data_IF_303229747775
#
_entry.id   IF_303229747775
#
_cell.length_a   1.000
_cell.length_b   1.000
_cell.length_c   1.000
_cell.angle_alpha   90.00
_cell.angle_beta   90.00
_cell.angle_gamma   90.00
#
_symmetry.space_group_name_H-M   'P 1'
#
loop_
_entity.id
_entity.type
_entity.pdbx_description
1 polymer ?
#
# COMPACT_ATOMS: atom_id res chain seq x y z
N UNK A 1 32.25 12.47 10.69
CA UNK A 1 30.49 13.85 10.86
C UNK A 1 29.68 13.48 9.38
N UNK A 2 28.34 12.62 10.44
CA UNK A 2 27.70 12.62 9.15
C UNK A 2 26.57 14.12 9.15
N UNK A 3 26.51 14.69 7.83
CA UNK A 3 25.94 16.18 7.50
C UNK A 3 24.44 15.27 7.75
N UNK A 4 24.30 15.95 9.16
CA UNK A 4 22.68 15.75 9.38
C UNK A 4 21.50 16.36 8.60
N UNK A 5 20.49 15.90 7.96
CA UNK A 5 19.80 16.08 6.63
C UNK A 5 19.13 17.44 7.64
N UNK A 6 19.46 18.53 6.67
CA UNK A 6 19.06 20.06 7.22
C UNK A 6 17.26 20.14 7.58
N UNK A 7 16.67 19.21 6.20
CA UNK A 7 15.08 19.34 6.77
C UNK A 7 14.35 17.94 7.61
N UNK A 8 13.50 18.84 8.60
CA UNK A 8 12.86 17.63 8.95
C UNK A 8 11.98 16.59 8.13
N UNK A 9 11.64 15.38 8.27
CA UNK A 9 10.48 14.65 7.29
C UNK A 9 9.67 15.16 6.63
N UNK A 10 8.56 16.24 7.30
CA UNK A 10 7.32 17.05 7.07
C UNK A 10 7.87 17.99 5.55
N UNK A 11 9.01 18.60 5.96
CA UNK A 11 9.56 19.26 4.91
C UNK A 11 10.12 18.58 3.67
N UNK A 12 10.57 17.73 4.01
CA UNK A 12 11.03 16.76 2.56
C UNK A 12 9.76 16.39 1.90
N UNK A 13 9.21 15.61 2.88
CA UNK A 13 7.27 15.48 2.04
C UNK A 13 6.90 16.23 1.39
N UNK A 14 6.65 17.61 1.82
CA UNK A 14 6.11 18.76 1.61
C UNK A 14 6.80 18.81 0.32
N UNK A 15 8.20 19.03 0.11
CA UNK A 15 8.72 19.16 -0.98
C UNK A 15 8.85 18.65 -2.41
N UNK A 16 8.58 17.42 -1.79
CA UNK A 16 8.85 16.52 -2.95
C UNK A 16 6.95 16.86 -3.43
N UNK A 17 6.36 16.66 -2.68
CA UNK A 17 5.05 17.10 -2.76
C UNK A 17 4.01 17.70 -3.99
N UNK A 18 5.18 18.92 -3.90
CA UNK A 18 5.09 20.46 -4.64
C UNK A 18 6.07 20.53 -6.09
N UNK A 19 7.09 19.99 -5.92
CA UNK A 19 7.74 19.36 -6.65
C UNK A 19 7.36 18.83 -7.93
N UNK A 20 6.82 17.19 -7.79
CA UNK A 20 6.34 16.32 -8.14
C UNK A 20 5.34 16.57 -9.76
N UNK A 21 4.55 17.76 -9.32
CA UNK A 21 3.89 18.55 -10.92
C UNK A 21 5.04 19.14 -11.85
N UNK A 22 5.86 19.68 -11.18
CA UNK A 22 6.83 20.36 -12.52
C UNK A 22 7.92 19.56 -13.07
N UNK A 23 8.59 17.96 -12.34
CA UNK A 23 8.91 17.26 -12.34
C UNK A 23 8.55 16.48 -13.57
N UNK A 24 7.58 16.26 -13.21
CA UNK A 24 6.26 15.08 -14.29
C UNK A 24 6.47 16.16 -15.55
N UNK A 25 6.36 17.46 -15.26
CA UNK A 25 6.18 18.00 -16.50
C UNK A 25 7.77 17.79 -17.25
N UNK A 26 9.11 18.56 -16.57
CA UNK A 26 10.19 17.97 -17.09
C UNK A 26 10.38 16.86 -17.68
N UNK A 27 9.96 15.75 -17.05
CA UNK A 27 10.53 14.20 -17.12
C UNK A 27 9.42 13.49 -17.00
N UNK A 28 8.37 13.56 -18.29
CA UNK A 28 7.44 12.84 -18.50
C UNK A 28 7.94 10.99 -17.99
N UNK A 29 8.77 10.38 -18.04
CA UNK A 29 9.16 9.34 -17.66
C UNK A 29 9.01 9.43 -16.37
N UNK A 30 8.92 10.27 -15.24
CA UNK A 30 9.31 10.23 -14.30
C UNK A 30 7.47 9.40 -13.48
N UNK A 31 7.43 8.29 -12.81
CA UNK A 31 6.29 7.71 -12.39
C UNK A 31 5.32 8.62 -11.25
N UNK A 32 6.65 8.26 -10.08
CA UNK A 32 6.52 8.14 -8.82
C UNK A 32 7.86 9.33 -8.38
N UNK A 33 7.36 9.73 -7.36
CA UNK A 33 8.24 10.26 -6.13
C UNK A 33 8.16 10.04 -4.77
N UNK A 34 9.43 9.64 -4.05
CA UNK A 34 8.97 9.28 -2.08
C UNK A 34 9.83 9.66 -2.01
N UNK A 35 9.67 9.71 -0.34
CA UNK A 35 10.89 9.63 0.37
C UNK A 35 11.22 8.59 1.19
N UNK A 36 12.51 8.51 1.18
CA UNK A 36 13.35 7.25 1.64
C UNK A 36 14.26 8.02 3.36
N UNK A 37 12.80 7.62 4.49
CA UNK A 37 13.06 8.73 5.07
C UNK A 37 14.11 7.25 6.19
N UNK A 38 14.68 6.52 5.41
CA UNK A 38 15.88 5.80 6.27
C UNK A 38 17.35 6.69 5.77
N UNK A 39 17.38 7.19 4.58
CA UNK A 39 18.65 7.30 4.22
C UNK A 39 18.20 9.21 3.50
N UNK A 40 17.71 9.40 4.33
CA UNK A 40 17.06 10.72 3.68
C UNK A 40 17.19 11.51 2.81
N UNK A 41 16.88 10.56 1.85
CA UNK A 41 16.53 10.71 -0.05
C UNK A 41 15.63 11.03 -0.61
N UNK A 42 15.78 11.18 -1.98
CA UNK A 42 14.14 11.24 -2.64
C UNK A 42 14.34 9.73 -3.37
N UNK A 43 13.95 8.73 -3.79
CA UNK A 43 13.65 7.57 -4.49
C UNK A 43 12.86 8.43 -5.72
N UNK A 44 12.96 8.14 -6.52
CA UNK A 44 12.04 8.37 -7.77
C UNK A 44 12.21 7.06 -8.88
N UNK A 45 10.94 6.75 -8.91
CA UNK A 45 10.76 5.61 -10.01
C UNK A 45 10.33 6.01 -11.37
N UNK A 46 11.13 5.93 -12.38
CA UNK A 46 10.96 5.91 -14.07
C UNK A 46 10.46 4.78 -14.82
N UNK A 47 10.18 5.44 -15.88
CA UNK A 47 10.09 4.00 -16.87
C UNK A 47 11.10 3.91 -17.71
N UNK A 48 11.84 5.06 -17.74
CA UNK A 48 14.07 4.49 -18.11
C UNK A 48 14.17 5.39 -17.44
N UNK A 49 15.58 4.97 -17.31
CA UNK A 49 16.58 5.53 -16.57
C UNK A 49 17.82 6.46 -18.35
N UNK A 50 17.18 6.34 -19.45
CA UNK A 50 17.91 6.97 -20.23
C UNK A 50 17.52 8.34 -20.79
N UNK A 51 16.39 8.36 -20.35
CA UNK A 51 15.94 10.10 -20.28
C UNK A 51 15.97 10.68 -19.20
N UNK A 52 16.48 10.57 -18.50
CA UNK A 52 16.80 10.93 -16.73
C UNK A 52 17.80 11.48 -16.49
N UNK A 53 18.09 13.03 -16.16
CA UNK A 53 19.37 13.64 -15.40
C UNK A 53 19.27 12.90 -14.03
N UNK A 54 20.30 12.50 -13.14
CA UNK A 54 19.89 12.25 -11.61
C UNK A 54 20.24 13.45 -10.99
N UNK A 55 21.93 14.52 -11.62
CA UNK A 55 22.40 15.90 -10.97
C UNK A 55 20.91 16.86 -11.32
N UNK A 56 20.34 16.81 -12.47
CA UNK A 56 19.28 17.95 -12.48
C UNK A 56 18.28 17.71 -11.66
N UNK A 57 18.22 16.32 -10.90
CA UNK A 57 16.79 16.23 -10.15
C UNK A 57 17.44 16.17 -8.67
N UNK A 58 18.47 16.23 -8.44
CA UNK A 58 19.20 16.61 -6.83
C UNK A 58 19.40 17.89 -7.24
N UNK A 59 19.26 18.72 -7.67
CA UNK A 59 19.72 20.31 -7.62
C UNK A 59 17.81 20.66 -7.66
N UNK A 60 17.03 20.52 -8.53
CA UNK A 60 15.91 20.98 -7.89
C UNK A 60 15.22 20.33 -7.19
N UNK A 61 15.47 19.31 -6.73
CA UNK A 61 14.44 18.51 -5.09
C UNK A 61 15.64 19.25 -4.01
N UNK A 62 17.10 19.55 -4.25
CA UNK A 62 17.76 20.46 -3.20
C UNK A 62 18.28 19.09 -2.18
N UNK A 63 18.15 17.85 -2.83
CA UNK A 63 18.61 16.61 -2.06
C UNK A 63 19.36 15.58 -2.29
N UNK A 64 19.64 14.55 -2.26
CA UNK A 64 19.95 13.46 -3.01
C UNK A 64 18.92 12.67 -3.79
N UNK A 65 18.98 12.10 -4.72
CA UNK A 65 18.33 11.36 -5.54
C UNK A 65 18.66 9.68 -5.61
N UNK A 66 17.46 8.75 -5.59
CA UNK A 66 17.49 7.56 -6.08
C UNK A 66 16.82 7.27 -7.23
N UNK A 67 17.10 6.90 -8.43
CA UNK A 67 16.59 6.19 -9.57
C UNK A 67 16.24 5.44 -9.39
N UNK A 68 14.99 4.20 -9.36
CA UNK A 68 14.64 2.97 -9.78
C UNK A 68 13.74 3.20 -11.04
N UNK A 69 14.22 2.32 -12.10
CA UNK A 69 13.42 2.15 -12.93
C UNK A 69 12.22 0.84 -13.45
N UNK A 70 11.35 0.89 -13.39
CA UNK A 70 9.83 0.51 -13.28
C UNK A 70 9.50 0.80 -14.92
N UNK A 71 10.11 -0.52 -15.63
CA UNK A 71 10.08 -0.03 -17.31
C UNK A 71 8.18 -0.21 -17.78
N UNK A 72 7.57 -0.89 -16.81
CA UNK A 72 6.15 -1.60 -17.12
C UNK A 72 5.23 0.03 -16.78
N UNK A 73 6.16 1.17 -16.06
CA UNK A 73 5.60 2.29 -15.58
C UNK A 73 4.56 1.75 -14.59
N UNK A 74 3.87 2.97 -13.60
CA UNK A 74 2.42 2.82 -12.60
C UNK A 74 1.46 1.97 -13.08
N UNK A 75 1.15 0.66 -13.06
CA UNK A 75 -0.17 0.01 -13.74
C UNK A 75 -1.23 0.62 -13.38
N UNK A 76 -2.26 0.61 -13.45
CA UNK A 76 -3.77 1.41 -13.31
C UNK A 76 -4.06 -0.09 -12.19
N UNK A 77 -4.31 0.95 -11.14
CA UNK A 77 -4.42 -0.67 -9.46
C UNK A 77 -5.68 -0.71 -9.52
N UNK A 78 -6.20 -1.91 -9.10
CA UNK A 78 -7.24 -2.87 -9.12
C UNK A 78 -6.85 -2.24 -7.07
N UNK A 79 -8.14 -2.81 -6.32
CA UNK A 79 -8.21 -2.65 -4.66
C UNK A 79 -7.22 -3.79 -4.61
N UNK A 80 -6.40 -3.56 -3.23
CA UNK A 80 -5.37 -4.32 -3.06
C UNK A 80 -4.98 -3.71 -1.64
N UNK A 81 -4.39 -4.72 -1.27
CA UNK A 81 -3.84 -4.62 0.45
C UNK A 81 -2.61 -3.34 0.41
N UNK A 82 -2.01 -2.79 1.01
CA UNK A 82 -0.79 -1.79 1.64
C UNK A 82 -1.29 -0.57 0.59
N UNK A 83 -2.42 -0.15 0.30
CA UNK A 83 -3.07 1.30 -0.05
C UNK A 83 -3.82 1.87 0.77
N UNK A 84 -3.88 3.32 0.61
CA UNK A 84 -4.64 3.94 1.37
C UNK A 84 -6.27 4.33 1.35
N UNK A 85 -6.90 3.83 2.40
CA UNK A 85 -8.44 4.64 2.44
C UNK A 85 -8.06 6.08 3.10
N UNK A 86 -8.92 7.10 2.05
CA UNK A 86 -8.71 8.49 2.46
C UNK A 86 -10.04 8.92 2.77
N UNK A 87 -10.59 9.80 3.50
CA UNK A 87 -11.61 10.70 4.08
C UNK A 87 -11.87 11.70 3.10
N UNK A 88 -13.31 12.23 2.96
CA UNK A 88 -13.58 13.38 2.33
C UNK A 88 -12.63 14.40 2.45
N UNK A 89 -11.70 14.67 2.69
CA UNK A 89 -10.69 15.53 2.87
C UNK A 89 -9.36 15.21 1.94
N UNK A 90 -9.30 13.67 1.19
CA UNK A 90 -8.14 13.37 0.34
C UNK A 90 -7.27 13.25 1.50
N UNK A 91 -7.59 12.79 3.05
CA UNK A 91 -6.54 12.70 3.92
C UNK A 91 -6.20 11.47 4.39
N UNK A 92 -5.24 10.14 4.17
CA UNK A 92 -4.85 8.95 4.32
C UNK A 92 -5.52 8.66 5.43
N UNK A 93 -6.42 8.17 5.99
CA UNK A 93 -6.74 7.66 7.22
C UNK A 93 -6.80 6.47 7.76
N UNK A 94 -6.83 5.15 6.82
CA UNK A 94 -6.26 4.16 7.57
C UNK A 94 -5.64 3.15 5.99
N UNK A 95 -4.85 2.12 6.51
CA UNK A 95 -4.09 1.45 5.38
C UNK A 95 -4.57 0.14 4.94
N UNK A 96 -5.32 -0.71 3.64
CA UNK A 96 -5.59 -1.75 3.42
C UNK A 96 -4.84 -2.85 3.58
N UNK A 97 -5.35 -3.85 4.53
CA UNK A 97 -4.26 -5.15 4.61
C UNK A 97 -4.31 -5.92 3.52
N UNK A 98 -5.14 -6.59 3.65
CA UNK A 98 -5.05 -7.90 2.15
C UNK A 98 -7.09 -8.17 1.83
N UNK A 99 -6.58 -8.19 0.66
CA UNK A 99 -7.84 -8.56 -0.39
C UNK A 99 -8.07 -10.27 -0.06
N UNK A 100 -9.80 -9.91 0.40
CA UNK A 100 -10.23 -11.09 0.64
C UNK A 100 -11.91 -11.24 -0.16
N UNK A 101 -12.16 -12.33 0.25
CA UNK A 101 -13.63 -12.69 -0.24
C UNK A 101 -14.68 -13.34 0.40
N UNK A 102 -15.44 -12.77 0.35
CA UNK A 102 -16.70 -13.26 1.47
C UNK A 102 -17.35 -14.71 0.67
N UNK A 103 -17.22 -15.84 1.80
CA UNK A 103 -17.82 -16.69 1.22
C UNK A 103 -19.33 -16.85 1.08
N UNK A 104 -19.92 -16.21 2.04
CA UNK A 104 -21.17 -16.31 1.99
C UNK A 104 -21.85 -15.24 0.62
N UNK A 105 -21.48 -14.08 0.27
CA UNK A 105 -22.04 -13.54 -0.66
C UNK A 105 -20.69 -13.44 -2.05
N UNK A 106 -20.05 -14.42 -2.36
CA UNK A 106 -18.84 -14.48 -3.28
C UNK A 106 -17.97 -13.11 -3.62
N UNK A 107 -18.66 -12.10 -2.57
CA UNK A 107 -18.25 -10.41 -2.50
C UNK A 107 -16.53 -10.40 -2.47
N UNK A 108 -15.85 -9.56 -3.34
CA UNK A 108 -14.51 -9.20 -3.09
C UNK A 108 -14.29 -8.09 -2.54
N UNK A 109 -13.18 -7.32 -1.75
CA UNK A 109 -12.61 -6.29 -1.51
C UNK A 109 -11.70 -6.82 -0.08
N UNK A 110 -11.08 -5.69 0.29
CA UNK A 110 -9.83 -5.70 1.89
C UNK A 110 -10.49 -5.78 2.60
N UNK A 111 -9.55 -6.13 4.15
CA UNK A 111 -9.52 -6.06 5.06
C UNK A 111 -8.68 -5.16 5.74
N UNK A 112 -8.93 -4.24 6.46
CA UNK A 112 -8.54 -2.95 7.44
C UNK A 112 -8.73 -2.89 8.68
N UNK A 113 -8.60 -2.35 9.99
CA UNK A 113 -8.64 -2.48 10.92
C UNK A 113 -10.34 -1.71 11.50
N UNK A 114 -10.53 -2.36 12.27
CA UNK A 114 -11.85 -2.02 12.43
C UNK A 114 -12.36 -0.62 13.60
N UNK A 115 -11.20 -0.03 14.10
CA UNK A 115 -11.04 1.57 15.16
C UNK A 115 -11.54 2.49 13.75
N UNK A 116 -10.65 2.04 12.71
CA UNK A 116 -10.19 2.55 11.78
C UNK A 116 -11.84 2.87 10.96
N UNK A 117 -12.45 2.34 11.04
CA UNK A 117 -13.79 2.38 10.36
C UNK A 117 -15.02 3.43 10.93
N UNK A 118 -15.99 4.07 10.60
CA UNK A 118 -17.48 4.36 11.32
C UNK A 118 -17.94 3.76 10.14
N UNK A 119 -19.21 3.31 10.07
CA UNK A 119 -19.87 2.44 9.36
C UNK A 119 -20.86 3.49 8.29
N UNK A 120 -21.25 5.04 9.11
CA UNK A 120 -21.41 5.82 8.49
C UNK A 120 -21.03 6.66 7.64
N UNK A 121 -19.73 6.95 7.48
CA UNK A 121 -18.74 7.49 6.81
C UNK A 121 -18.16 7.12 5.39
N UNK A 122 -18.82 7.63 4.81
CA UNK A 122 -17.75 6.94 3.26
C UNK A 122 -16.55 7.03 3.13
N UNK A 123 -15.59 6.26 2.54
CA UNK A 123 -14.04 6.25 2.80
C UNK A 123 -14.01 6.07 1.09
N UNK A 124 -12.67 6.55 0.24
CA UNK A 124 -12.21 6.20 -1.13
C UNK A 124 -11.04 5.38 -1.15
N UNK A 125 -11.23 4.46 -1.33
CA UNK A 125 -9.61 3.93 -1.82
C UNK A 125 -8.79 4.97 -2.67
N UNK A 126 -7.61 4.32 -2.17
CA UNK A 126 -6.75 5.94 -2.95
C UNK A 126 -5.13 4.35 -3.18
N UNK A 127 -4.71 4.29 -4.54
CA UNK A 127 -3.75 3.73 -4.80
C UNK A 127 -2.29 4.48 -5.13
N UNK A 128 -1.30 4.13 -5.34
CA UNK A 128 -0.05 4.25 -5.89
C UNK A 128 0.07 5.13 -7.19
N UNK A 129 -1.12 4.65 -8.02
CA UNK A 129 -1.19 5.70 -9.12
C UNK A 129 -2.08 6.86 -8.96
N UNK A 130 -2.46 6.93 -8.14
CA UNK A 130 -3.48 8.32 -7.31
C UNK A 130 -4.61 7.65 -7.75
N UNK A 131 -5.36 7.22 -8.38
CA UNK A 131 -6.72 6.64 -8.60
C UNK A 131 -7.30 6.76 -7.53
N UNK A 132 -8.28 7.10 -7.13
CA UNK A 132 -9.45 6.75 -6.00
C UNK A 132 -11.11 6.03 -6.66
N UNK A 133 -11.46 5.60 -6.10
CA UNK A 133 -12.98 5.59 -6.00
C UNK A 133 -13.76 4.80 -4.46
N UNK A 134 -15.23 5.20 -4.48
CA UNK A 134 -15.46 5.14 -3.17
C UNK A 134 -15.31 3.30 -3.08
N UNK A 135 -15.49 3.27 -1.50
CA UNK A 135 -15.27 1.58 -0.84
C UNK A 135 -16.13 1.92 0.28
N UNK A 136 -16.49 1.08 0.80
CA UNK A 136 -17.63 1.07 1.83
C UNK A 136 -17.28 -0.53 2.87
N UNK A 137 -17.64 -0.01 4.13
CA UNK A 137 -17.53 -0.89 4.92
C UNK A 137 -19.24 -1.98 4.67
N UNK A 138 -19.09 -3.71 4.80
CA UNK A 138 -20.43 -4.22 4.68
C UNK A 138 -20.98 -4.32 6.02
N UNK A 139 -21.91 -3.81 6.16
CA UNK A 139 -22.83 -3.77 7.27
C UNK A 139 -22.53 -5.26 7.94
N UNK A 140 -22.36 -5.58 9.57
CA UNK A 140 -22.03 -6.66 10.10
C UNK A 140 -20.53 -7.26 10.05
N UNK A 141 -19.85 -6.99 8.80
CA UNK A 141 -18.60 -7.19 8.52
C UNK A 141 -17.35 -6.19 8.87
N UNK A 142 -17.60 -5.47 10.12
CA UNK A 142 -17.15 -4.72 11.07
C UNK A 142 -17.42 -4.59 12.53
N UNK A 143 -15.84 -4.92 13.38
CA UNK A 143 -16.17 -4.85 14.65
C UNK A 143 -14.39 -3.90 15.27
N UNK A 144 -15.02 -3.26 16.17
CA UNK A 144 -13.96 -2.69 16.76
C UNK A 144 -14.24 -2.75 18.39
N UNK A 145 -13.67 -4.07 19.13
CA UNK A 145 -14.26 -4.03 20.05
C UNK A 145 -12.98 -5.06 20.70
N UNK A 146 -12.53 -5.35 21.85
CA UNK A 146 -11.53 -5.99 22.48
C UNK A 146 -11.34 -7.62 21.93
N UNK A 147 -12.23 -8.48 21.18
CA UNK A 147 -12.42 -9.78 20.38
C UNK A 147 -11.97 -9.31 19.42
N UNK A 148 -12.19 -8.51 18.44
CA UNK A 148 -11.41 -7.64 17.64
C UNK A 148 -11.48 -6.57 17.02
N UNK A 149 -10.66 -6.14 16.20
CA UNK A 149 -10.35 -5.14 15.44
C UNK A 149 -10.27 -5.45 14.08
N UNK A 150 -11.06 -5.73 13.34
CA UNK A 150 -11.07 -5.79 12.01
C UNK A 150 -12.72 -5.13 10.86
N UNK A 151 -11.91 -4.74 9.88
CA UNK A 151 -13.57 -4.15 9.17
C UNK A 151 -13.70 -4.55 7.70
N UNK A 152 -14.17 -5.33 7.15
CA UNK A 152 -14.13 -5.81 5.50
C UNK A 152 -14.48 -4.72 4.56
N UNK A 153 -13.91 -4.04 3.70
CA UNK A 153 -13.88 -2.73 2.96
C UNK A 153 -14.47 -3.56 1.82
N UNK A 154 -15.82 -3.35 0.87
CA UNK A 154 -15.88 -4.24 -0.24
C UNK A 154 -15.50 -3.17 -1.20
N UNK A 155 -14.62 -3.70 -2.30
CA UNK A 155 -14.33 -3.15 -3.75
C UNK A 155 -15.18 -3.07 -4.57
N UNK A 156 -14.74 -1.54 -5.56
CA UNK A 156 -15.75 -1.14 -6.36
C UNK A 156 -16.18 -2.33 -7.32
N UNK A 157 -17.01 -1.87 -8.32
CA UNK A 157 -17.81 -2.97 -8.86
C UNK A 157 -16.72 -2.94 -10.52
N UNK A 158 -16.64 -1.97 -10.85
CA UNK A 158 -16.14 -1.93 -12.33
C UNK A 158 -14.46 -2.61 -12.08
N UNK A 159 -14.52 -3.59 -13.21
CA UNK A 159 -13.54 -4.35 -13.93
C UNK A 159 -11.87 -3.86 -13.50
N UNK A 160 -12.07 -2.80 -13.02
CA UNK A 160 -10.91 -1.75 -12.92
C UNK A 160 -10.56 -1.77 -11.45
N UNK A 161 -11.73 -1.76 -10.51
CA UNK A 161 -11.89 -1.64 -9.43
C UNK A 161 -11.70 -2.65 -8.51
N UNK A 162 -12.21 -3.73 -8.98
CA UNK A 162 -12.48 -4.98 -8.48
C UNK A 162 -11.04 -5.42 -7.83
N UNK A 163 -11.06 -6.39 -6.09
CA UNK A 163 -9.71 -6.64 -5.65
C UNK A 163 -9.45 -8.10 -6.50
N UNK A 164 -8.12 -8.41 -6.74
CA UNK A 164 -7.63 -9.13 -7.54
C UNK A 164 -6.45 -10.44 -6.55
N UNK A 165 -7.50 -12.09 -6.73
CA UNK A 165 -6.09 -12.54 -5.56
C UNK A 165 -4.87 -12.64 -6.32
N UNK A 166 -4.23 -11.91 -6.70
CA UNK A 166 -2.67 -11.40 -6.69
C UNK A 166 -1.81 -11.19 -5.93
N UNK A 167 -0.18 -11.61 -6.79
CA UNK A 167 0.98 -10.52 -5.94
C UNK A 167 1.58 -10.20 -6.86
N UNK A 168 2.30 -9.18 -6.29
CA UNK A 168 3.39 -8.30 -7.27
C UNK A 168 4.61 -8.25 -6.70
N UNK A 169 5.73 -9.31 -7.04
CA UNK A 169 7.26 -10.08 -5.85
C UNK A 169 8.31 -8.62 -6.73
N UNK A 170 8.42 -8.01 -7.92
CA UNK A 170 9.06 -7.28 -8.41
C UNK A 170 8.56 -6.33 -9.39
N UNK A 171 9.12 -5.20 -9.64
CA UNK A 171 8.82 -4.42 -10.75
C UNK A 171 8.89 -5.25 -12.38
N UNK A 172 9.33 -5.97 -12.31
CA UNK A 172 9.68 -7.02 -13.90
C UNK A 172 9.00 -8.13 -14.04
N UNK A 173 8.30 -8.97 -13.16
CA UNK A 173 8.06 -9.86 -12.95
C UNK A 173 6.47 -9.65 -13.38
N UNK A 174 5.51 -10.64 -13.97
CA UNK A 174 3.91 -10.50 -14.51
C UNK A 174 3.51 -11.02 -12.73
N UNK A 175 2.41 -10.62 -12.28
CA UNK A 175 1.38 -10.82 -11.61
C UNK A 175 1.19 -12.41 -11.52
N UNK A 176 1.34 -12.79 -10.12
CA UNK A 176 1.43 -14.15 -9.71
C UNK A 176 0.16 -14.13 -8.90
N UNK A 177 -0.91 -15.11 -9.76
CA UNK A 177 -2.31 -15.38 -9.28
C UNK A 177 -2.08 -16.44 -8.20
N UNK A 178 -2.75 -16.14 -6.96
CA UNK A 178 -3.16 -16.71 -5.81
C UNK A 178 -3.64 -17.92 -6.44
N UNK A 179 -3.13 -19.46 -6.30
CA UNK A 179 -3.86 -20.30 -6.73
C UNK A 179 -4.37 -21.40 -5.48
N UNK A 180 -4.09 -21.07 -4.38
CA UNK A 180 -4.23 -21.52 -3.23
C UNK A 180 -5.58 -20.51 -2.28
N UNK A 181 -6.59 -21.02 -2.16
CA UNK A 181 -7.18 -20.87 -0.99
C UNK A 181 -7.25 -21.88 0.26
N UNK A 182 -7.07 -21.11 1.62
CA UNK A 182 -7.37 -21.73 2.75
C UNK A 182 -8.42 -21.42 3.75
N UNK A 183 -9.05 -22.58 3.92
CA UNK A 183 -10.42 -22.71 4.79
C UNK A 183 -9.68 -22.24 6.21
N UNK A 184 -10.87 -21.37 6.86
CA UNK A 184 -10.22 -21.01 8.06
C UNK A 184 -10.30 -22.23 9.20
N UNK A 185 -10.80 -22.58 9.13
CA UNK A 185 -10.87 -24.55 9.89
C UNK A 185 -10.25 -25.50 9.09
N UNK A 186 -9.22 -24.99 8.33
CA UNK A 186 -8.36 -26.30 7.97
C UNK A 186 -6.90 -25.16 8.29
N UNK A 187 -6.99 -24.30 9.57
CA UNK A 187 -5.62 -23.45 10.05
C UNK A 187 -5.83 -24.05 11.67
N UNK A 188 -4.53 -24.49 11.82
CA UNK A 188 -3.83 -24.85 12.87
C UNK A 188 -3.96 -24.04 13.98
N UNK A 189 -4.41 -24.09 15.50
CA UNK A 189 -4.01 -23.00 16.72
C UNK A 189 -2.79 -23.56 16.64
N UNK A 190 -2.03 -22.25 17.22
CA UNK A 190 -0.19 -22.70 17.58
C UNK A 190 -0.18 -20.53 18.26
N UNK A 191 0.60 -20.64 19.12
CA UNK A 191 1.12 -19.79 19.44
C UNK A 191 0.80 -18.86 20.11
N UNK A 192 -0.94 -19.52 20.82
CA UNK A 192 -1.90 -18.89 21.31
C UNK A 192 -3.08 -17.92 20.20
N UNK A 193 -2.46 -18.37 19.01
CA UNK A 193 -3.03 -17.69 17.91
C UNK A 193 -4.43 -18.36 17.52
N UNK A 194 -5.80 -17.92 17.09
CA UNK A 194 -7.30 -18.39 16.95
C UNK A 194 -6.83 -19.11 15.51
N UNK A 195 -7.74 -20.22 15.45
CA UNK A 195 -7.98 -20.21 13.93
C UNK A 195 -8.32 -19.38 12.75
N UNK A 196 -7.54 -19.50 11.97
CA UNK A 196 -7.37 -18.56 10.57
C UNK A 196 -6.43 -17.02 11.11
N UNK A 197 -5.77 -17.01 11.93
CA UNK A 197 -4.73 -16.18 12.65
C UNK A 197 -3.41 -15.95 11.27
N UNK A 198 -3.04 -17.36 10.67
CA UNK A 198 -2.23 -17.66 9.88
C UNK A 198 -2.51 -16.86 8.39
N UNK A 199 -3.78 -16.39 8.19
CA UNK A 199 -4.51 -16.13 7.13
C UNK A 199 -3.96 -14.47 7.21
N UNK A 200 -4.08 -13.75 8.00
CA UNK A 200 -2.89 -12.27 8.50
C UNK A 200 -1.62 -12.80 8.85
N UNK A 201 -0.65 -13.48 9.06
CA UNK A 201 0.82 -13.42 9.73
C UNK A 201 1.77 -14.19 8.64
N UNK A 202 1.44 -14.77 7.48
CA UNK A 202 1.67 -15.40 6.31
C UNK A 202 2.24 -14.37 5.19
N UNK A 203 2.95 -13.46 5.70
CA UNK A 203 4.29 -13.40 4.28
C UNK A 203 5.39 -14.05 5.12
N UNK A 204 5.27 -14.43 6.30
CA UNK A 204 6.34 -16.07 7.37
C UNK A 204 6.44 -17.22 6.73
N UNK A 205 7.70 -16.87 5.26
CA UNK A 205 8.73 -18.18 4.94
C UNK A 205 9.44 -17.41 5.35
N UNK A 206 10.12 -16.75 6.50
CA UNK A 206 11.84 -16.62 6.50
C UNK A 206 11.89 -17.06 8.10
N UNK A 207 13.15 -18.06 7.89
CA UNK A 207 13.39 -18.96 9.00
C UNK A 207 13.71 -17.59 10.50
N UNK A 208 12.62 -17.94 11.41
CA UNK A 208 13.19 -17.38 12.28
C UNK A 208 14.51 -16.54 12.37
N UNK A 209 13.58 -15.09 12.91
CA UNK A 209 14.53 -13.83 13.42
C UNK A 209 13.89 -13.85 14.76
N UNK A 210 14.89 -14.06 15.70
CA UNK A 210 14.64 -14.29 17.07
C UNK A 210 14.38 -12.88 17.64
N UNK A 211 14.71 -11.89 17.05
CA UNK A 211 14.33 -10.55 17.86
C UNK A 211 13.23 -9.82 17.46
N UNK A 212 12.59 -10.24 17.07
CA UNK A 212 10.18 -10.27 17.21
C UNK A 212 10.04 -11.22 18.00
N UNK A 213 10.22 -11.85 19.24
CA UNK A 213 10.05 -12.34 20.26
C UNK A 213 10.38 -11.57 21.52
N UNK A 214 9.40 -10.12 21.42
CA UNK A 214 9.30 -10.03 23.11
C UNK A 214 9.02 -11.01 23.81
N UNK A 215 9.78 -10.96 25.17
CA UNK A 215 9.47 -11.64 26.67
C UNK A 215 8.30 -11.31 26.78
#
# INVERSE_FOLDING_TARGET
>A
MIQGATNTKQQRVNQLKQSFSAIKQAYPTVEMIVDDEQNAKALIYVKSLKQIGQLALEKLLNMQVELSEIPTGIQPTKTRGGSWLVNNSGSNHCMTGFTAKRNSTGKLGVITAGHCINSSTPLNYKDKDGTQYAISPVTGMYRNDTAMDLAFMKAGSTTAQQAVPEFYADTTSPARALTGKRNRTSTVVKSGTVKGSYVCHLGQTSPTNSALIQR
#
